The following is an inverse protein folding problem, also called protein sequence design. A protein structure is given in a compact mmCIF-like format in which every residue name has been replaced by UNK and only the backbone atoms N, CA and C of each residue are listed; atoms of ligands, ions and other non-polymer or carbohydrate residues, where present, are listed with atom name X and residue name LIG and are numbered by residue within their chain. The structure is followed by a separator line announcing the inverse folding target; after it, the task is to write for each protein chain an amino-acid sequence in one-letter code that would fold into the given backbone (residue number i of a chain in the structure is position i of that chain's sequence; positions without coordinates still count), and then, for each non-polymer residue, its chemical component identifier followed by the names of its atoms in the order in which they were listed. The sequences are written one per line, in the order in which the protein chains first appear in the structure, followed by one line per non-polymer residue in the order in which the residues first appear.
data_IF_682643551848
#
_entry.id   IF_682643551848
#
_cell.length_a   1.000
_cell.length_b   1.000
_cell.length_c   1.000
_cell.angle_alpha   90.00
_cell.angle_beta   90.00
_cell.angle_gamma   90.00
#
_symmetry.space_group_name_H-M   'P 1'
#
loop_
_entity.id
_entity.type
_entity.pdbx_description
1 polymer ?
#
# COMPACT_ATOMS: atom_id res chain seq x y z
N UNK A 1 -6.21 18.82 -9.22
CA UNK A 1 -6.60 18.00 -8.30
C UNK A 1 -5.34 17.63 -7.34
N UNK A 2 -4.75 17.85 -6.26
CA UNK A 2 -3.51 17.24 -5.82
C UNK A 2 -3.82 15.46 -5.04
N UNK A 3 -3.03 14.82 -5.90
CA UNK A 3 -3.28 13.73 -5.20
C UNK A 3 -2.25 13.59 -3.95
N UNK A 4 -3.04 13.32 -3.01
CA UNK A 4 -2.49 13.03 -1.76
C UNK A 4 -1.41 11.65 -1.29
N UNK A 5 -1.03 10.34 -2.23
CA UNK A 5 -0.52 9.66 -2.36
C UNK A 5 -0.35 9.50 -3.52
N UNK A 6 0.96 9.81 -3.87
CA UNK A 6 1.76 9.33 -5.18
C UNK A 6 2.21 7.68 -5.22
N UNK A 7 2.15 7.09 -5.70
CA UNK A 7 2.45 5.73 -5.98
C UNK A 7 3.62 5.47 -6.42
N UNK A 8 4.66 6.92 -7.33
CA UNK A 8 5.12 7.05 -8.32
C UNK A 8 6.03 8.18 -7.08
N UNK A 9 5.86 8.44 -5.93
CA UNK A 9 7.04 8.98 -5.47
C UNK A 9 7.59 7.85 -4.69
N UNK A 10 9.81 8.47 -5.26
CA UNK A 10 10.53 7.39 -4.97
C UNK A 10 10.43 6.78 -3.92
N UNK A 11 9.73 6.94 -2.76
CA UNK A 11 10.02 6.20 -0.96
C UNK A 11 8.82 4.83 -1.26
N UNK A 12 8.32 5.40 -2.76
CA UNK A 12 7.33 3.94 -3.02
C UNK A 12 7.95 2.91 -3.99
N UNK A 13 8.86 3.43 -4.73
CA UNK A 13 9.80 2.92 -5.52
C UNK A 13 10.38 1.40 -5.59
N UNK A 14 10.83 1.67 -4.22
CA UNK A 14 10.97 0.42 -3.72
C UNK A 14 10.06 -0.52 -2.99
N UNK A 15 9.75 -1.61 -3.97
CA UNK A 15 8.90 -2.97 -3.60
C UNK A 15 9.33 -3.38 -1.75
N UNK A 16 10.53 -3.16 -1.62
CA UNK A 16 10.68 -3.18 0.01
C UNK A 16 10.03 -2.13 0.69
N UNK A 17 10.01 -0.99 0.60
CA UNK A 17 9.46 -0.18 1.40
C UNK A 17 7.46 -0.44 0.99
N UNK A 18 6.92 -1.17 0.19
CA UNK A 18 5.55 -1.67 0.07
C UNK A 18 5.55 -2.93 0.93
N UNK A 19 6.64 -3.53 1.14
CA UNK A 19 6.93 -4.78 1.75
C UNK A 19 6.71 -4.51 3.62
N UNK A 20 7.40 -3.22 4.19
CA UNK A 20 7.40 -2.54 5.51
C UNK A 20 6.43 -2.25 5.77
N UNK A 21 5.87 -1.40 4.62
CA UNK A 21 4.28 -0.47 5.22
C UNK A 21 3.46 -1.50 5.47
N UNK A 22 3.26 -2.48 4.68
CA UNK A 22 1.99 -3.64 4.64
C UNK A 22 2.65 -4.04 6.26
N UNK A 23 3.63 -4.91 6.29
CA UNK A 23 4.33 -5.91 7.11
C UNK A 23 4.52 -5.11 8.36
N UNK A 24 4.71 -4.38 8.61
CA UNK A 24 4.43 -3.44 9.89
C UNK A 24 3.44 -3.40 11.06
N UNK A 25 1.85 -2.78 10.33
CA UNK A 25 0.47 -2.69 10.93
C UNK A 25 0.22 -4.61 11.46
N UNK A 26 0.72 -5.33 10.21
CA UNK A 26 0.56 -6.64 10.38
C UNK A 26 0.83 -7.34 11.53
N UNK A 27 2.02 -7.25 12.10
CA UNK A 27 3.32 -7.69 13.10
C UNK A 27 2.77 -7.36 14.26
N UNK A 28 2.22 -5.85 14.38
CA UNK A 28 1.53 -5.32 15.26
C UNK A 28 0.47 -5.80 16.06
N UNK A 29 -0.04 -6.03 14.66
CA UNK A 29 -1.67 -6.88 14.86
C UNK A 29 -1.44 -8.27 16.18
N UNK A 30 -0.29 -9.16 15.43
CA UNK A 30 0.01 -9.89 16.00
C UNK A 30 0.44 -9.79 17.64
N UNK A 31 1.19 -8.85 17.43
CA UNK A 31 1.32 -8.53 19.22
C UNK A 31 0.40 -8.01 20.08
N UNK A 32 -0.60 -7.28 19.45
CA UNK A 32 -1.75 -7.29 20.49
C UNK A 32 -2.89 -7.68 20.46
N UNK A 33 -2.68 -9.42 19.32
CA UNK A 33 -3.34 -10.26 19.75
C UNK A 33 -2.84 -11.15 21.01
N UNK A 34 -1.61 -11.42 20.81
CA UNK A 34 -0.54 -11.80 21.78
C UNK A 34 -1.06 -11.22 23.73
N UNK A 35 -1.04 -9.76 23.43
CA UNK A 35 -1.00 -8.59 24.48
C UNK A 35 -2.75 -8.66 25.17
N UNK A 36 -3.67 -10.00 24.28
CA UNK A 36 -4.95 -9.72 24.87
C UNK A 36 -5.81 -8.71 23.83
N UNK A 37 -5.08 -7.29 23.85
CA UNK A 37 -5.98 -6.51 23.06
C UNK A 37 -6.61 -6.66 21.60
N UNK A 38 -7.60 -7.44 21.55
CA UNK A 38 -8.06 -8.25 20.54
C UNK A 38 -8.60 -6.99 19.92
N UNK A 39 -9.56 -5.32 20.13
CA UNK A 39 -9.65 -4.59 19.47
C UNK A 39 -8.94 -3.86 18.65
N UNK A 40 -7.86 -3.67 19.44
CA UNK A 40 -6.57 -2.54 18.89
C UNK A 40 -5.91 -3.70 17.64
N UNK A 41 -5.43 -5.30 17.73
CA UNK A 41 -5.29 -5.98 16.64
C UNK A 41 -6.27 -6.06 15.82
N UNK A 42 -7.72 -6.07 15.94
CA UNK A 42 -8.58 -5.85 14.91
C UNK A 42 -7.87 -4.45 13.61
N UNK A 43 -7.80 -3.23 14.11
CA UNK A 43 -7.53 -2.32 13.72
C UNK A 43 -7.03 -2.46 12.73
N UNK A 44 -5.48 -2.82 13.69
CA UNK A 44 -3.94 -3.00 12.99
C UNK A 44 -4.40 -4.01 11.73
N UNK A 45 -4.84 -5.47 12.04
CA UNK A 45 -4.84 -6.50 11.34
C UNK A 45 -5.68 -5.67 10.42
N UNK A 46 -6.60 -5.01 10.32
CA UNK A 46 -7.59 -4.60 8.61
C UNK A 46 -6.54 -3.30 8.56
N UNK A 47 -5.97 -2.59 8.95
CA UNK A 47 -4.99 -1.39 8.13
C UNK A 47 -4.05 -2.41 7.34
N UNK A 48 -3.56 -3.91 7.89
CA UNK A 48 -2.35 -4.15 7.36
C UNK A 48 -2.34 -5.03 6.35
N UNK A 49 -3.69 -5.44 6.20
CA UNK A 49 -4.47 -5.89 5.22
C UNK A 49 -4.93 -4.98 3.80
N UNK A 50 -5.16 -3.85 3.96
CA UNK A 50 -5.40 -3.30 3.21
C UNK A 50 -4.28 -2.36 2.31
N UNK A 51 -3.11 -2.11 3.61
CA UNK A 51 -1.86 -1.59 2.99
C UNK A 51 -1.50 -2.85 1.86
N UNK A 52 -1.14 -4.55 2.40
CA UNK A 52 -1.14 -5.16 1.80
C UNK A 52 -1.91 -5.09 0.62
N UNK A 53 -2.78 -5.15 0.18
CA UNK A 53 -3.98 -5.26 -1.06
C UNK A 53 -3.21 -3.49 -1.85
N UNK A 54 -3.40 -2.90 -1.19
CA UNK A 54 -3.15 -1.18 -2.13
C UNK A 54 -1.26 -1.63 -2.21
N UNK A 55 -0.51 -2.09 -1.94
CA UNK A 55 0.54 -1.89 -2.17
C UNK A 55 1.20 -3.17 -2.95
N UNK A 56 0.56 -4.52 -2.59
CA UNK A 56 1.35 -5.51 -3.55
C UNK A 56 0.29 -6.22 -4.10
N UNK A 57 -1.28 -6.25 -3.73
CA UNK A 57 -2.13 -6.74 -4.71
C UNK A 57 -2.23 -5.78 -5.88
N UNK A 58 -2.72 -4.53 -5.74
CA UNK A 58 -3.03 -3.28 -6.77
C UNK A 58 -1.87 -3.46 -7.32
N UNK A 59 -0.77 -3.27 -6.86
CA UNK A 59 0.62 -2.51 -7.22
C UNK A 59 0.70 -1.28 -7.61
N UNK A 60 1.51 -0.80 -8.56
CA UNK A 60 1.53 0.61 -9.13
C UNK A 60 0.88 0.50 -10.32
N UNK A 61 0.19 1.67 -10.57
CA UNK A 61 -0.45 1.54 -11.92
C UNK A 61 0.63 1.71 -13.07
N UNK A 62 0.37 0.67 -13.98
CA UNK A 62 1.23 0.47 -15.12
C UNK A 62 1.80 2.46 -15.77
N UNK A 63 3.14 2.63 -15.82
CA UNK A 63 3.09 4.07 -16.48
C UNK A 63 2.43 4.31 -17.34
N UNK A 64 1.61 5.43 -17.34
CA UNK A 64 1.16 5.23 -18.90
C UNK A 64 2.49 5.47 -20.10
N UNK A 65 2.38 4.81 -20.81
CA UNK A 65 2.67 4.87 -21.84
C UNK A 65 3.01 6.41 -22.97
N UNK A 66 4.26 7.11 -22.99
CA UNK A 66 3.98 8.27 -23.84
C UNK A 66 3.40 7.66 -25.05
N UNK A 67 2.41 8.12 -25.85
CA UNK A 67 1.90 8.08 -26.97
C UNK A 67 0.85 7.23 -27.27
N UNK A 68 -0.76 7.74 -26.77
CA UNK A 68 -1.37 7.72 -27.82
C UNK A 68 -2.26 8.72 -27.97
N UNK A 69 -1.80 9.37 -27.47
CA UNK A 69 -2.83 11.19 -27.93
C UNK A 69 -2.15 11.40 -29.25
N UNK A 70 -2.36 10.48 -30.16
CA UNK A 70 -2.05 11.39 -31.60
C UNK A 70 -3.40 11.20 -32.25
N UNK A 71 -3.21 12.53 -32.88
CA UNK A 71 -4.65 13.44 -33.42
C UNK A 71 -4.78 12.15 -34.05
N UNK A 72 -5.84 11.20 -34.12
CA UNK A 72 -6.15 11.06 -35.49
C UNK A 72 -7.49 12.45 -36.76
N UNK A 73 -7.16 12.78 -37.67
CA UNK A 73 -6.98 13.59 -38.34
C UNK A 73 -8.82 13.96 -38.54
#
# INVERSE_FOLDING_TARGET
MKKFIDPNHPFFASALVRWVTSLVPVIWALVEFVHGNTGWGMISAALGALAFWALIVRGPDEPTAPGKDTPQD
#
